data_IF_073806993095
#
_entry.id   IF_073806993095
#
_cell.length_a   1.000
_cell.length_b   1.000
_cell.length_c   1.000
_cell.angle_alpha   90.00
_cell.angle_beta   90.00
_cell.angle_gamma   90.00
#
_symmetry.space_group_name_H-M   'P 1'
#
loop_
_entity.id
_entity.type
_entity.pdbx_description
1 polymer ?
#
# COMPACT_ATOMS: atom_id res chain seq x y z
N UNK A 1 -0.21 -28.07 10.56
CA UNK A 1 -0.25 -26.71 10.56
C UNK A 1 1.00 -25.95 10.58
N UNK A 2 1.41 -24.74 10.02
CA UNK A 2 2.56 -24.11 9.58
C UNK A 2 2.46 -22.80 10.10
N UNK A 3 3.60 -22.38 11.02
CA UNK A 3 3.54 -21.16 11.64
C UNK A 3 4.47 -20.41 10.62
N UNK A 4 4.17 -19.20 10.01
CA UNK A 4 4.89 -18.16 9.54
C UNK A 4 5.39 -17.11 10.01
N UNK A 5 6.45 -16.46 9.79
CA UNK A 5 7.23 -15.29 10.23
C UNK A 5 7.55 -15.22 9.14
N UNK A 6 7.04 -14.38 8.43
CA UNK A 6 7.97 -13.73 6.60
C UNK A 6 7.42 -12.87 6.50
N UNK A 7 8.15 -11.90 5.66
CA UNK A 7 7.28 -10.83 4.47
C UNK A 7 6.36 -11.27 3.97
N UNK A 8 5.01 -10.31 3.40
CA UNK A 8 4.62 -10.71 2.08
C UNK A 8 5.00 -11.26 0.95
N UNK A 9 6.09 -11.14 0.40
CA UNK A 9 7.22 -11.45 -0.40
C UNK A 9 7.22 -12.97 -0.47
N UNK A 10 7.71 -13.23 0.37
CA UNK A 10 8.65 -14.88 0.69
C UNK A 10 6.85 -15.51 1.19
N UNK A 11 6.36 -15.48 1.33
CA UNK A 11 5.05 -15.53 1.51
C UNK A 11 4.17 -15.67 0.59
N UNK A 12 4.22 -14.90 -0.52
CA UNK A 12 3.57 -14.91 -1.54
C UNK A 12 4.12 -15.63 -2.82
N UNK A 13 5.06 -16.26 -2.53
CA UNK A 13 6.04 -16.71 -3.20
C UNK A 13 5.93 -18.47 -2.78
N UNK A 14 5.85 -18.79 -1.68
CA UNK A 14 5.55 -19.86 -1.05
C UNK A 14 4.25 -20.68 -1.28
N UNK A 15 3.15 -19.40 -1.63
CA UNK A 15 1.98 -19.82 -1.80
C UNK A 15 1.86 -20.55 -3.15
N UNK A 16 2.63 -19.82 -4.09
CA UNK A 16 2.87 -20.36 -5.68
C UNK A 16 3.72 -21.17 -5.74
N UNK A 17 4.29 -21.94 -4.22
CA UNK A 17 4.77 -22.83 -4.44
C UNK A 17 4.05 -24.04 -4.31
N UNK A 18 3.13 -23.65 -3.31
CA UNK A 18 2.15 -24.86 -2.85
C UNK A 18 1.54 -25.45 -3.53
N UNK A 19 0.76 -23.75 -5.26
CA UNK A 19 -0.34 -24.00 -5.92
C UNK A 19 0.83 -25.38 -6.60
N UNK A 20 1.83 -24.59 -7.25
CA UNK A 20 3.03 -25.62 -8.39
C UNK A 20 3.22 -26.86 -7.89
N UNK A 21 3.13 -27.34 -6.36
CA UNK A 21 2.96 -28.83 -5.60
C UNK A 21 2.01 -29.57 -5.67
N UNK A 22 0.44 -28.70 -5.66
CA UNK A 22 -0.96 -30.01 -5.81
C UNK A 22 -0.92 -29.25 -4.32
N UNK A 23 -0.37 -28.81 -3.21
CA UNK A 23 -0.60 -28.83 -2.14
C UNK A 23 -1.33 -27.82 -1.67
N UNK A 24 -2.14 -27.46 -2.22
CA UNK A 24 -3.47 -26.59 -1.99
C UNK A 24 -4.63 -27.27 -0.87
N UNK A 25 -4.72 -26.69 0.48
CA UNK A 25 -6.04 -27.11 1.02
C UNK A 25 -4.69 -28.31 2.21
N UNK A 26 -3.76 -28.74 1.66
CA UNK A 26 -2.76 -29.90 2.31
C UNK A 26 -2.34 -29.12 4.15
N UNK A 27 -2.14 -27.82 4.41
CA UNK A 27 -1.85 -26.54 5.57
C UNK A 27 -2.57 -25.98 5.80
N UNK A 28 -3.01 -26.20 7.43
CA UNK A 28 -3.38 -24.63 7.56
C UNK A 28 -2.43 -23.60 7.95
N UNK A 29 -2.54 -22.06 8.23
CA UNK A 29 -1.56 -21.52 8.26
C UNK A 29 -1.86 -20.69 9.32
N UNK A 30 -0.78 -20.02 10.28
CA UNK A 30 -0.82 -19.34 11.13
C UNK A 30 0.24 -18.54 10.53
N UNK A 31 -0.33 -16.96 10.37
CA UNK A 31 0.22 -15.86 10.05
C UNK A 31 0.80 -14.66 11.14
N UNK A 32 2.17 -13.83 11.12
CA UNK A 32 2.81 -12.65 11.38
C UNK A 32 2.13 -11.47 11.01
N UNK A 33 2.19 -10.43 11.40
CA UNK A 33 1.44 -9.00 10.65
C UNK A 33 2.37 -8.68 9.21
N UNK A 34 3.51 -9.47 9.23
CA UNK A 34 4.32 -9.22 8.04
C UNK A 34 3.90 -9.67 6.70
N UNK A 35 2.74 -10.60 6.45
CA UNK A 35 1.72 -10.62 5.63
C UNK A 35 0.74 -10.96 5.59
N UNK A 36 -0.02 -10.80 7.26
CA UNK A 36 -1.98 -10.82 6.74
C UNK A 36 -2.14 -9.40 5.95
N UNK A 37 -3.15 -9.74 5.53
CA UNK A 37 -4.09 -9.14 4.79
C UNK A 37 -3.24 -8.08 3.88
N UNK A 38 -2.16 -8.76 3.15
CA UNK A 38 -1.68 -8.48 2.30
C UNK A 38 -1.69 -8.69 0.66
N UNK A 39 -2.45 -7.67 -0.27
CA UNK A 39 -2.36 -8.11 -1.59
C UNK A 39 -1.71 -9.31 -2.28
N UNK A 40 -0.46 -9.04 -2.06
CA UNK A 40 0.63 -9.70 -2.76
C UNK A 40 0.48 -11.35 -2.59
N UNK A 41 0.11 -11.61 -0.86
CA UNK A 41 -0.26 -12.59 -0.38
C UNK A 41 -1.74 -13.32 -1.19
N UNK A 42 -2.46 -13.08 -0.59
CA UNK A 42 -3.78 -13.25 -1.56
C UNK A 42 -4.29 -13.49 -3.09
N UNK A 43 -3.69 -12.33 -3.83
CA UNK A 43 -4.46 -11.49 -5.16
C UNK A 43 -3.65 -13.19 -5.96
N UNK A 44 -4.47 -13.92 -7.30
CA UNK A 44 -4.78 -15.07 -7.35
C UNK A 44 -4.25 -16.41 -6.69
N UNK A 45 -4.27 -16.34 -5.29
CA UNK A 45 -3.98 -17.12 -4.75
C UNK A 45 -4.67 -17.73 -3.32
N UNK A 46 -6.23 -17.10 -3.57
CA UNK A 46 -6.85 -17.27 -2.62
C UNK A 46 -7.04 -18.66 -1.90
N UNK A 47 -7.17 -19.55 -2.80
CA UNK A 47 -7.36 -21.13 -2.63
C UNK A 47 -6.14 -21.66 -1.59
N UNK A 48 -4.95 -20.79 -1.87
CA UNK A 48 -3.86 -21.55 -1.04
C UNK A 48 -3.67 -20.82 0.20
N UNK A 49 -4.61 -19.99 0.17
CA UNK A 49 -4.52 -18.85 2.21
C UNK A 49 -5.56 -18.75 2.25
N UNK A 50 -6.89 -20.26 1.87
CA UNK A 50 -7.67 -20.19 2.97
C UNK A 50 -8.26 -20.98 3.87
N UNK A 51 -9.04 -20.15 5.08
CA UNK A 51 -8.67 -20.70 6.06
C UNK A 51 -6.98 -19.79 7.29
N UNK A 52 -6.33 -18.98 6.70
CA UNK A 52 -5.38 -18.57 7.23
C UNK A 52 -5.63 -17.73 8.29
N UNK A 53 -5.11 -17.65 9.80
CA UNK A 53 -5.32 -16.99 10.32
C UNK A 53 -4.14 -15.99 10.74
N UNK A 54 -4.09 -14.68 10.78
CA UNK A 54 -2.86 -13.84 11.04
C UNK A 54 -2.84 -12.97 12.24
N UNK A 55 -2.28 -12.47 12.51
CA UNK A 55 -2.13 -11.46 13.48
C UNK A 55 -1.67 -9.88 12.99
N UNK A 56 -2.79 -9.07 13.41
CA UNK A 56 -2.04 -7.55 12.95
C UNK A 56 -2.21 -6.65 14.22
N UNK A 57 -1.78 -5.94 14.13
CA UNK A 57 -1.66 -4.65 15.26
C UNK A 57 -3.06 -3.44 14.75
N UNK A 58 -3.71 -3.78 15.86
CA UNK A 58 -4.71 -3.38 15.80
C UNK A 58 -4.63 -1.57 15.28
N UNK A 59 -5.00 -0.75 14.57
CA UNK A 59 -4.86 0.03 13.73
C UNK A 59 -6.40 0.97 13.62
N UNK A 60 -6.13 2.11 13.41
CA UNK A 60 -7.48 3.50 12.78
C UNK A 60 -7.40 4.25 12.28
N UNK A 61 -8.51 4.34 11.56
CA UNK A 61 -8.39 5.57 10.32
C UNK A 61 -7.83 6.98 11.30
N UNK A 62 -6.44 7.45 9.99
CA UNK A 62 -5.72 8.87 10.67
C UNK A 62 -7.13 9.84 10.09
N UNK A 63 -7.96 10.37 10.93
CA UNK A 63 -8.71 11.41 10.73
C UNK A 63 -8.43 12.53 9.78
N UNK A 64 -9.56 12.63 8.58
CA UNK A 64 -8.96 13.77 8.00
C UNK A 64 -8.20 13.26 6.88
N UNK A 65 -7.13 12.45 7.04
CA UNK A 65 -6.17 11.93 6.19
C UNK A 65 -7.03 11.82 4.58
N UNK A 66 -7.68 10.69 4.99
CA UNK A 66 -8.06 10.45 3.50
C UNK A 66 -8.79 11.19 2.91
N UNK A 67 -9.85 12.67 3.69
CA UNK A 67 -9.56 13.98 2.90
C UNK A 67 -8.82 14.49 2.08
N UNK A 68 -7.82 14.88 2.88
CA UNK A 68 -6.47 15.64 2.14
C UNK A 68 -5.79 15.06 1.42
N UNK A 69 -5.97 13.30 1.61
CA UNK A 69 -4.99 12.84 0.31
C UNK A 69 -5.85 12.70 -1.02
N UNK A 70 -7.49 12.56 -1.40
CA UNK A 70 -7.90 13.04 -2.08
C UNK A 70 -8.12 14.26 -2.83
N UNK A 71 -7.70 15.33 -2.43
CA UNK A 71 -7.89 16.45 -2.69
C UNK A 71 -6.61 17.25 -3.07
N UNK A 72 -5.26 16.41 -3.15
CA UNK A 72 -3.86 16.25 -3.66
C UNK A 72 -4.10 16.39 -5.40
N UNK A 73 -3.09 17.26 -6.05
CA UNK A 73 -3.34 16.73 -7.71
C UNK A 73 -1.49 16.95 -8.16
N UNK A 74 -1.07 16.91 -8.85
CA UNK A 74 -0.06 17.27 -9.31
C UNK A 74 0.55 18.54 -9.57
N UNK A 75 -0.91 19.41 -9.41
CA UNK A 75 -0.74 20.86 -9.66
C UNK A 75 -0.51 21.66 -8.36
N UNK A 76 -1.07 20.89 -7.22
CA UNK A 76 -1.02 21.67 -5.70
C UNK A 76 -0.09 20.35 -5.03
N UNK A 77 0.23 19.63 -5.09
CA UNK A 77 1.42 18.98 -4.65
C UNK A 77 2.73 19.03 -5.18
N UNK A 78 3.67 20.00 -5.37
CA UNK A 78 4.80 20.34 -6.07
C UNK A 78 5.62 19.89 -4.86
N UNK A 79 5.44 19.64 -3.62
CA UNK A 79 6.92 19.45 -2.31
C UNK A 79 7.10 18.05 -2.40
N UNK A 80 6.34 16.89 -3.23
CA UNK A 80 6.38 15.38 -2.80
C UNK A 80 7.15 15.39 -5.16
N UNK A 81 8.32 14.69 -4.75
CA UNK A 81 8.69 14.79 -6.16
C UNK A 81 8.50 13.20 -6.66
N UNK A 82 7.78 12.45 -6.20
CA UNK A 82 7.20 11.40 -6.54
C UNK A 82 5.71 11.30 -6.77
N UNK A 83 5.15 12.21 -6.44
CA UNK A 83 3.71 12.53 -6.95
C UNK A 83 3.26 12.17 -8.49
N UNK A 84 3.76 12.94 -9.44
CA UNK A 84 3.98 12.71 -10.49
C UNK A 84 3.51 11.41 -11.09
N UNK A 85 5.16 10.21 -10.72
CA UNK A 85 5.47 8.97 -10.87
C UNK A 85 3.61 8.25 -10.63
N UNK A 86 3.34 8.34 -9.28
CA UNK A 86 2.34 8.04 -8.34
C UNK A 86 0.99 8.42 -9.25
N UNK A 87 1.28 9.80 -9.93
CA UNK A 87 -0.45 9.99 -10.88
C UNK A 87 -0.18 9.08 -11.95
N UNK A 88 0.90 9.07 -12.88
CA UNK A 88 1.31 8.11 -13.68
C UNK A 88 0.87 6.82 -13.38
N UNK A 89 1.46 6.18 -12.97
CA UNK A 89 0.57 4.89 -12.44
C UNK A 89 -0.35 4.98 -11.82
N UNK A 90 -1.30 5.06 -11.31
CA UNK A 90 -2.53 5.08 -10.97
C UNK A 90 -3.49 5.53 -12.18
N UNK A 91 -3.55 6.38 -12.92
CA UNK A 91 -4.21 6.64 -14.12
C UNK A 91 -3.91 6.11 -14.94
N UNK A 92 -2.77 5.57 -15.26
CA UNK A 92 -2.14 5.01 -16.79
C UNK A 92 -1.78 5.71 -17.42
N UNK A 93 -1.33 6.79 -17.37
CA UNK A 93 -1.50 8.05 -18.44
C UNK A 93 0.50 8.93 -18.34
N UNK A 94 0.74 9.36 -19.07
CA UNK A 94 1.79 10.47 -19.07
C UNK A 94 1.47 11.88 -18.42
N UNK A 95 2.58 12.42 -17.54
CA UNK A 95 1.99 13.48 -17.28
C UNK A 95 2.77 15.08 -18.15
N UNK A 96 2.31 16.01 -18.93
CA UNK A 96 2.50 16.71 -19.72
C UNK A 96 4.08 17.07 -19.02
N UNK A 97 4.94 17.44 -20.04
CA UNK A 97 6.10 18.38 -19.80
C UNK A 97 7.15 17.59 -17.75
N UNK A 98 6.42 16.54 -17.86
CA UNK A 98 7.43 15.47 -16.63
C UNK A 98 8.35 15.70 -16.42
N UNK A 99 9.19 15.28 -15.36
CA UNK A 99 10.58 14.82 -14.83
C UNK A 99 10.28 13.30 -15.82
N UNK A 100 11.50 12.48 -15.60
CA UNK A 100 11.80 11.60 -16.05
C UNK A 100 11.16 10.30 -15.37
N UNK A 101 10.16 9.52 -15.80
CA UNK A 101 9.85 8.38 -15.11
C UNK A 101 9.63 7.20 -15.59
N UNK A 102 9.52 5.68 -14.81
CA UNK A 102 9.74 4.99 -15.55
C UNK A 102 8.29 4.50 -16.23
N UNK A 103 7.40 5.38 -16.22
CA UNK A 103 6.04 5.46 -16.88
C UNK A 103 5.79 6.48 -18.03
N UNK A 104 6.77 7.01 -18.20
CA UNK A 104 6.76 7.92 -19.82
C UNK A 104 7.17 7.10 -20.89
N UNK A 105 7.15 6.02 -21.19
CA UNK A 105 7.44 5.14 -22.14
C UNK A 105 6.38 4.51 -21.95
N UNK A 106 5.85 3.94 -21.00
CA UNK A 106 4.94 2.78 -20.70
C UNK A 106 3.55 3.53 -21.47
N UNK A 107 2.94 4.30 -20.96
CA UNK A 107 1.91 5.64 -21.22
C UNK A 107 1.97 6.17 -22.72
N UNK A 108 0.59 5.81 -23.75
CA UNK A 108 1.26 6.88 -24.77
C UNK A 108 0.45 7.89 -24.56
N UNK A 109 -0.98 7.66 -23.48
CA UNK A 109 -2.12 8.99 -23.42
C UNK A 109 -1.87 9.93 -22.25
N UNK A 110 -1.63 10.83 -22.63
CA UNK A 110 -1.40 12.45 -22.12
C UNK A 110 -2.26 12.51 -20.82
N UNK A 111 -2.29 12.41 -19.46
CA UNK A 111 -2.43 13.25 -18.21
C UNK A 111 -3.22 14.12 -18.56
N UNK A 112 -4.29 14.70 -18.66
CA UNK A 112 -5.15 15.88 -18.70
C UNK A 112 -4.86 17.07 -17.59
N UNK A 113 -4.33 16.37 -16.32
CA UNK A 113 -4.06 16.89 -15.20
C UNK A 113 -5.75 17.29 -14.27
N UNK A 114 -6.64 16.90 -15.04
CA UNK A 114 -7.95 16.81 -13.92
C UNK A 114 -8.89 15.60 -13.76
N UNK A 115 -8.00 14.55 -13.83
CA UNK A 115 -8.55 13.52 -12.94
C UNK A 115 -8.71 13.37 -11.63
N UNK A 116 -9.54 13.09 -10.89
CA UNK A 116 -9.80 13.10 -10.06
C UNK A 116 -9.76 11.43 -9.03
N UNK A 117 -8.83 11.60 -8.31
CA UNK A 117 -8.53 9.98 -7.58
C UNK A 117 -10.65 9.47 -6.72
N UNK A 118 -10.60 8.23 -7.26
CA UNK A 118 -12.09 7.98 -7.14
C UNK A 118 -11.54 7.44 -5.50
N UNK A 119 -12.78 8.30 -4.32
CA UNK A 119 -12.94 7.71 -2.88
C UNK A 119 -13.27 6.04 -2.61
N UNK A 120 -13.43 5.42 -3.85
CA UNK A 120 -14.11 4.14 -3.35
C UNK A 120 -13.15 3.34 -3.76
N UNK A 121 -12.28 3.35 -4.85
CA UNK A 121 -10.81 2.69 -5.50
C UNK A 121 -9.83 3.18 -4.59
N UNK A 122 -10.08 4.15 -3.64
CA UNK A 122 -8.91 4.42 -2.90
C UNK A 122 -8.69 3.79 -1.51
N UNK A 123 -7.71 2.74 -1.10
CA UNK A 123 -7.34 2.17 -0.29
C UNK A 123 -6.26 2.67 0.76
N UNK A 124 -6.36 2.91 1.98
CA UNK A 124 -5.25 3.26 2.91
C UNK A 124 -4.56 2.34 3.13
N UNK A 125 -3.08 2.36 3.59
CA UNK A 125 -2.59 1.55 4.04
C UNK A 125 -3.05 1.35 5.86
N UNK A 126 -3.22 -0.01 5.62
CA UNK A 126 -3.70 -0.27 7.20
C UNK A 126 -2.53 -0.15 8.04
N UNK A 127 -1.66 0.56 7.96
CA UNK A 127 -0.91 0.66 9.12
C UNK A 127 -0.56 2.45 9.40
N UNK A 128 -0.92 3.35 8.42
CA UNK A 128 -0.57 4.52 8.29
C UNK A 128 -1.27 5.27 9.91
N UNK A 129 -1.74 4.87 10.22
CA UNK A 129 -1.89 5.34 11.84
C UNK A 129 -0.44 4.93 12.58
N UNK A 130 0.19 4.10 12.78
CA UNK A 130 1.63 4.45 13.18
C UNK A 130 2.84 4.93 12.59
N UNK A 131 2.40 5.83 11.60
CA UNK A 131 3.58 7.02 10.99
C UNK A 131 2.97 7.97 11.46
N UNK A 132 1.64 8.25 11.21
CA UNK A 132 1.39 9.12 11.97
C UNK A 132 1.64 9.70 13.48
N UNK A 133 1.47 8.88 14.58
CA UNK A 133 1.64 8.58 15.33
C UNK A 133 2.95 8.58 16.15
N UNK A 134 3.93 8.65 15.16
CA UNK A 134 5.44 8.81 15.37
C UNK A 134 5.49 9.73 15.14
N UNK A 135 5.37 10.35 13.65
CA UNK A 135 5.55 11.82 13.60
C UNK A 135 4.95 12.90 14.55
N UNK A 136 4.06 12.80 15.19
CA UNK A 136 2.95 13.43 16.39
C UNK A 136 4.00 13.24 17.85
N UNK A 137 5.10 11.83 17.93
CA UNK A 137 5.56 12.19 19.28
C UNK A 137 6.85 12.32 19.37
N UNK A 138 7.21 12.74 18.17
CA UNK A 138 8.76 13.38 17.80
C UNK A 138 7.91 15.20 17.62
N UNK A 139 6.91 15.80 17.28
CA UNK A 139 6.20 16.77 17.46
C UNK A 139 5.60 17.46 18.99
N UNK A 140 5.38 16.06 19.81
CA UNK A 140 4.99 16.58 21.47
C UNK A 140 6.54 16.63 21.97
N UNK A 141 7.79 15.70 21.66
CA UNK A 141 8.92 15.97 22.33
C UNK A 141 9.38 17.10 22.29
N UNK A 142 9.60 17.82 20.71
CA UNK A 142 9.76 18.85 20.23
C UNK A 142 8.99 20.16 21.12
N UNK A 143 8.10 20.48 21.16
CA UNK A 143 6.97 21.27 22.19
C UNK A 143 7.36 21.50 23.44
N UNK A 144 7.92 20.17 24.51
CA UNK A 144 7.93 19.76 25.68
C UNK A 144 9.44 20.92 26.03
N UNK A 145 10.26 21.04 24.99
CA UNK A 145 11.80 21.63 24.95
C UNK A 145 11.89 22.72 24.88
N UNK A 146 10.65 23.53 24.45
CA UNK A 146 10.60 24.57 24.14
C UNK A 146 9.80 26.08 25.12
N UNK A 147 9.23 25.10 26.07
CA UNK A 147 8.83 25.95 27.42
C UNK A 147 9.32 25.51 28.52
#
# INVERSE_FOLDING_TARGET
GVIIFASDQEVGELMLAVARRNATGMFSWIGSDGWGGRAVVYENKERQVEGAITVQPLAYDVKGFKKYFLSLSPKTNTRNPWFIEYWEQHFQCKYPNSSWTPFNEMYNETCTGNEVIDPDDFHLEAQLQFVSDAAMAFGYAFKVNNT
#
